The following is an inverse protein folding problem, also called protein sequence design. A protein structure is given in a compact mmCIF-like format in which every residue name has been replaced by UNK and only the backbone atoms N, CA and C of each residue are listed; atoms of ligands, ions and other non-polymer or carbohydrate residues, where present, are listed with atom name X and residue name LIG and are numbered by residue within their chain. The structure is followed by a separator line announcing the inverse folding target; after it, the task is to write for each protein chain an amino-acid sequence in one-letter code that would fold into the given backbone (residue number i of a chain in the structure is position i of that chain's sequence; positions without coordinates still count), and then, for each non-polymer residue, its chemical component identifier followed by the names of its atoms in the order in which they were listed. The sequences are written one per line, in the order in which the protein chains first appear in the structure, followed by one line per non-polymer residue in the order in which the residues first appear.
data_IF_718585328709
#
_entry.id   IF_718585328709
#
_cell.length_a   1.000
_cell.length_b   1.000
_cell.length_c   1.000
_cell.angle_alpha   90.00
_cell.angle_beta   90.00
_cell.angle_gamma   90.00
#
_symmetry.space_group_name_H-M   'P 1'
#
loop_
_entity.id
_entity.type
_entity.pdbx_description
1 polymer ?
#
# COMPACT_ATOMS: atom_id res chain seq x y z
N UNK A 1 24.31 14.39 -44.59
CA UNK A 1 24.13 13.49 -44.86
C UNK A 1 22.98 12.52 -44.87
N UNK A 2 22.30 12.69 -43.93
CA UNK A 2 20.92 12.42 -43.45
C UNK A 2 20.23 12.83 -44.80
N UNK A 3 20.06 13.80 -44.91
CA UNK A 3 18.98 14.72 -46.06
C UNK A 3 19.08 13.85 -47.52
N UNK A 4 20.63 13.90 -48.10
CA UNK A 4 20.90 13.06 -49.25
C UNK A 4 20.74 11.88 -49.00
N UNK A 5 20.80 11.19 -48.43
CA UNK A 5 20.50 9.58 -48.00
C UNK A 5 18.59 9.44 -48.17
N UNK A 6 18.13 10.20 -48.02
CA UNK A 6 16.34 10.37 -47.54
C UNK A 6 15.86 10.38 -49.36
N UNK A 7 16.95 11.41 -49.91
CA UNK A 7 16.15 12.00 -51.24
C UNK A 7 17.03 10.83 -52.76
N UNK A 8 17.62 10.37 -52.36
CA UNK A 8 17.89 9.30 -53.23
C UNK A 8 16.92 8.24 -53.32
N UNK A 9 15.99 7.76 -52.02
CA UNK A 9 15.27 6.51 -52.11
C UNK A 9 14.21 6.98 -52.79
N UNK A 10 13.76 8.44 -52.82
CA UNK A 10 12.27 9.01 -53.65
C UNK A 10 12.33 9.21 -54.72
N UNK A 11 13.51 8.77 -55.10
CA UNK A 11 14.23 9.40 -56.78
C UNK A 11 14.06 8.11 -57.74
N UNK A 12 14.67 6.84 -56.64
CA UNK A 12 14.68 5.46 -57.21
C UNK A 12 12.96 5.03 -56.81
N UNK A 13 12.32 5.19 -57.82
CA UNK A 13 11.17 4.47 -57.82
C UNK A 13 11.09 3.32 -57.20
N UNK A 14 10.23 2.50 -56.30
CA UNK A 14 10.29 1.21 -56.13
C UNK A 14 9.60 0.35 -56.57
N UNK A 15 10.61 -0.12 -57.49
CA UNK A 15 10.37 -1.69 -58.24
C UNK A 15 9.67 -2.86 -57.40
N UNK A 16 8.44 -3.19 -57.77
CA UNK A 16 7.65 -4.12 -57.79
C UNK A 16 6.84 -3.80 -56.82
N UNK A 17 6.16 -2.44 -56.39
CA UNK A 17 4.93 -1.99 -55.75
C UNK A 17 3.71 -1.92 -56.66
N UNK A 18 3.86 -1.94 -57.42
CA UNK A 18 2.54 -2.04 -58.25
C UNK A 18 2.53 -3.09 -58.12
N UNK A 19 2.79 -4.54 -58.79
CA UNK A 19 2.48 -6.17 -58.29
C UNK A 19 2.38 -6.13 -56.89
N UNK A 20 3.11 -5.89 -55.94
CA UNK A 20 2.22 -6.14 -54.43
C UNK A 20 1.05 -5.32 -54.26
N UNK A 21 0.54 -4.40 -54.76
CA UNK A 21 -0.69 -3.61 -54.32
C UNK A 21 -1.72 -4.41 -55.47
N UNK A 22 -1.75 -5.09 -56.26
CA UNK A 22 -2.41 -5.31 -57.43
C UNK A 22 -3.74 -6.33 -56.97
N UNK A 23 -3.05 -7.27 -55.63
CA UNK A 23 -3.91 -7.86 -54.68
C UNK A 23 -4.47 -7.03 -53.33
N UNK A 24 -4.22 -6.04 -53.24
CA UNK A 24 -4.48 -5.39 -51.75
C UNK A 24 -3.11 -5.69 -50.77
N UNK A 25 -2.46 -4.25 -49.99
CA UNK A 25 -1.33 -4.36 -48.88
C UNK A 25 -2.13 -5.69 -48.36
N UNK A 26 -3.25 -5.77 -47.96
CA UNK A 26 -3.61 -6.97 -46.58
C UNK A 26 -3.53 -8.57 -47.12
N UNK A 27 -3.48 -8.68 -48.67
CA UNK A 27 -3.72 -9.92 -48.92
C UNK A 27 -1.96 -10.23 -49.09
N UNK A 28 -1.56 -9.36 -49.76
CA UNK A 28 -0.29 -9.75 -49.70
C UNK A 28 0.30 -10.33 -47.99
N UNK A 29 0.25 -9.27 -47.56
CA UNK A 29 0.64 -9.56 -45.98
C UNK A 29 0.30 -10.98 -45.61
N UNK A 30 -1.33 -10.88 -45.70
CA UNK A 30 -1.68 -11.69 -45.21
C UNK A 30 -0.92 -13.68 -45.85
N UNK A 31 -0.89 -13.60 -47.64
CA UNK A 31 0.38 -14.67 -47.85
C UNK A 31 1.84 -14.88 -47.34
N UNK A 32 2.01 -13.31 -46.79
CA UNK A 32 3.58 -14.01 -46.14
C UNK A 32 3.30 -14.39 -44.93
N UNK A 33 2.58 -13.53 -44.41
CA UNK A 33 2.45 -14.10 -42.78
C UNK A 33 1.92 -16.08 -42.87
N UNK A 34 0.95 -16.41 -43.16
CA UNK A 34 0.71 -17.75 -43.60
C UNK A 34 1.29 -18.84 -44.74
N UNK A 35 2.22 -18.28 -45.09
CA UNK A 35 3.30 -19.05 -46.05
C UNK A 35 4.55 -19.15 -45.25
N UNK A 36 5.23 -18.10 -45.15
CA UNK A 36 6.61 -18.08 -44.74
C UNK A 36 7.18 -17.72 -43.31
N UNK A 37 6.27 -16.82 -43.12
CA UNK A 37 5.96 -16.42 -41.13
C UNK A 37 5.11 -16.98 -40.25
N UNK A 38 4.47 -18.51 -40.70
CA UNK A 38 3.76 -18.95 -39.81
C UNK A 38 3.86 -19.26 -38.38
N UNK A 39 5.65 -19.75 -38.30
CA UNK A 39 6.03 -19.52 -36.91
C UNK A 39 6.12 -18.45 -36.07
N UNK A 40 6.11 -17.74 -36.83
CA UNK A 40 6.45 -16.22 -36.03
C UNK A 40 4.96 -15.62 -35.67
N UNK A 41 4.28 -15.83 -36.74
CA UNK A 41 2.88 -15.85 -35.93
C UNK A 41 2.28 -16.37 -35.14
N UNK A 42 2.52 -17.64 -35.08
CA UNK A 42 2.06 -18.74 -34.20
C UNK A 42 2.84 -18.24 -32.81
N UNK A 43 4.10 -18.15 -32.78
CA UNK A 43 4.45 -17.39 -31.35
C UNK A 43 4.06 -16.48 -31.05
N UNK A 44 3.68 -15.81 -31.94
CA UNK A 44 2.74 -13.99 -31.21
C UNK A 44 1.73 -14.38 -30.81
N UNK A 45 0.70 -15.58 -31.28
CA UNK A 45 -0.77 -15.96 -30.85
C UNK A 45 -0.19 -16.47 -29.29
N UNK A 46 0.84 -17.41 -29.35
CA UNK A 46 0.97 -18.28 -27.79
C UNK A 46 1.49 -17.26 -26.80
N UNK A 47 2.11 -16.17 -27.47
CA UNK A 47 2.20 -14.97 -26.37
C UNK A 47 1.10 -14.15 -25.63
N UNK A 48 0.42 -13.78 -27.28
CA UNK A 48 -1.15 -13.07 -26.53
C UNK A 48 -1.89 -14.26 -25.87
N UNK A 49 -2.03 -15.74 -25.70
CA UNK A 49 -2.62 -16.41 -24.99
C UNK A 49 -2.11 -16.63 -23.62
N UNK A 50 -0.84 -16.60 -23.75
CA UNK A 50 0.17 -16.49 -22.39
C UNK A 50 -0.14 -15.14 -21.42
N UNK A 51 -0.34 -14.17 -22.17
CA UNK A 51 -0.20 -12.92 -21.60
C UNK A 51 -1.83 -12.70 -21.22
N UNK A 52 -2.50 -12.95 -21.84
CA UNK A 52 -4.38 -12.98 -21.47
C UNK A 52 -4.36 -14.11 -20.18
N UNK A 53 -3.72 -15.14 -20.13
CA UNK A 53 -3.88 -15.57 -18.88
C UNK A 53 -3.08 -15.15 -17.56
N UNK A 54 -1.78 -15.20 -18.33
CA UNK A 54 -1.03 -13.81 -17.38
C UNK A 54 -1.27 -12.95 -16.36
N UNK A 55 -2.29 -11.84 -17.16
CA UNK A 55 -3.17 -10.96 -16.67
C UNK A 55 -4.70 -11.48 -15.85
N UNK A 56 -5.06 -12.59 -16.62
CA UNK A 56 -5.96 -12.86 -14.92
C UNK A 56 -5.58 -13.51 -14.10
N UNK A 57 -4.32 -14.43 -13.64
CA UNK A 57 -3.83 -14.82 -12.49
C UNK A 57 -3.41 -13.45 -11.65
N UNK A 58 -2.92 -12.63 -12.62
CA UNK A 58 -2.32 -11.52 -11.84
C UNK A 58 -3.29 -10.45 -11.02
N UNK A 59 -4.88 -10.50 -12.29
CA UNK A 59 -5.68 -9.68 -11.94
C UNK A 59 -6.71 -10.60 -10.70
N UNK A 60 -6.93 -11.32 -10.96
CA UNK A 60 -7.79 -12.19 -10.24
C UNK A 60 -7.64 -12.51 -8.71
N UNK A 61 -7.29 -11.92 -8.07
CA UNK A 61 -6.92 -11.94 -6.49
C UNK A 61 -8.02 -12.55 -5.78
N UNK A 62 -8.79 -13.65 -6.21
CA UNK A 62 -9.53 -14.39 -4.87
C UNK A 62 -9.54 -13.96 -3.44
N UNK A 63 -9.92 -13.35 -3.21
CA UNK A 63 -9.67 -13.16 -1.70
C UNK A 63 -10.79 -15.16 -0.54
N UNK A 64 -10.03 -14.78 -0.61
CA UNK A 64 -9.99 -16.65 0.07
C UNK A 64 -10.78 -16.42 1.27
N UNK A 65 -10.78 -15.50 2.01
CA UNK A 65 -11.64 -14.94 3.26
C UNK A 65 -12.42 -14.21 2.98
N UNK A 66 -13.44 -14.18 3.63
CA UNK A 66 -14.59 -13.18 3.55
C UNK A 66 -13.98 -11.57 4.79
N UNK A 67 -14.76 -10.76 4.06
CA UNK A 67 -13.96 -9.61 4.99
C UNK A 67 -14.64 -9.12 6.25
N UNK A 68 -14.00 -9.81 7.25
CA UNK A 68 -14.63 -9.73 8.47
C UNK A 68 -15.34 -8.25 9.09
N UNK A 69 -16.34 -8.55 9.62
CA UNK A 69 -17.78 -7.84 10.20
C UNK A 69 -16.90 -6.81 10.80
N UNK A 70 -17.53 -6.16 11.09
CA UNK A 70 -17.41 -4.36 12.23
C UNK A 70 -17.66 -5.76 14.07
N UNK A 71 -18.24 -6.01 13.87
CA UNK A 71 -18.34 -7.73 14.98
C UNK A 71 -16.89 -8.15 15.48
N UNK A 72 -17.08 -8.49 13.97
CA UNK A 72 -15.77 -9.61 14.14
C UNK A 72 -14.54 -8.86 14.25
N UNK A 73 -14.36 -7.75 13.75
CA UNK A 73 -13.14 -7.00 14.43
C UNK A 73 -13.02 -6.23 15.74
N UNK A 74 -14.19 -6.05 16.44
CA UNK A 74 -14.35 -5.43 17.82
C UNK A 74 -14.40 -6.27 18.38
N UNK A 75 -14.56 -8.22 18.64
CA UNK A 75 -14.25 -8.92 19.36
C UNK A 75 -12.90 -8.95 19.14
N UNK A 76 -12.61 -9.05 17.53
CA UNK A 76 -10.65 -9.19 17.56
C UNK A 76 -9.69 -8.55 18.46
N UNK A 77 -10.18 -7.23 18.44
CA UNK A 77 -9.58 -5.85 19.22
C UNK A 77 -9.67 -6.36 20.43
N UNK A 78 -10.67 -6.55 21.17
CA UNK A 78 -10.30 -6.66 22.97
C UNK A 78 -10.40 -8.36 23.46
N UNK A 79 -10.13 -9.45 22.05
CA UNK A 79 -10.21 -10.66 22.63
C UNK A 79 -8.86 -11.40 23.33
N UNK A 80 -7.59 -10.49 22.99
CA UNK A 80 -6.46 -10.59 23.95
C UNK A 80 -6.47 -10.15 25.24
N UNK A 81 -7.85 -9.24 25.80
CA UNK A 81 -7.64 -8.58 26.84
C UNK A 81 -7.02 -7.01 27.05
N UNK A 82 -6.92 -6.16 28.05
CA UNK A 82 -6.98 -4.92 28.02
C UNK A 82 -7.94 -3.78 28.18
N UNK A 83 -7.61 -2.49 28.12
CA UNK A 83 -8.65 -1.57 28.44
C UNK A 83 -9.51 -1.18 26.99
N UNK A 84 -11.04 -1.41 27.27
CA UNK A 84 -12.14 -1.22 26.24
C UNK A 84 -12.25 0.13 26.18
N UNK A 85 -11.36 1.18 26.97
CA UNK A 85 -11.62 2.43 27.26
C UNK A 85 -10.62 2.82 27.05
N UNK A 86 -10.32 4.28 26.55
CA UNK A 86 -8.96 5.14 26.82
C UNK A 86 -8.15 4.70 28.18
N UNK A 87 -6.84 5.20 28.23
CA UNK A 87 -6.55 4.77 29.26
C UNK A 87 -6.71 6.13 30.62
N UNK A 88 -6.55 6.32 31.73
CA UNK A 88 -6.82 7.43 32.76
C UNK A 88 -5.88 8.43 31.69
N UNK A 89 -6.01 9.74 32.21
CA UNK A 89 -5.73 10.73 32.32
C UNK A 89 -4.43 11.29 32.99
N UNK A 90 -3.20 11.58 32.59
CA UNK A 90 -2.48 12.48 33.99
C UNK A 90 -3.06 13.03 34.74
N UNK A 91 -2.44 13.26 36.30
CA UNK A 91 -2.73 13.52 37.20
C UNK A 91 -2.53 15.56 37.53
N UNK A 92 -3.39 15.89 37.90
CA UNK A 92 -4.01 17.13 37.99
C UNK A 92 -3.68 17.97 39.53
N UNK A 93 -2.93 17.99 39.88
CA UNK A 93 -2.47 18.75 41.42
C UNK A 93 -2.42 20.35 41.34
N UNK A 94 -2.37 20.44 42.91
CA UNK A 94 -2.76 22.33 42.79
C UNK A 94 -1.42 23.20 42.32
N UNK A 95 -0.06 22.45 42.07
CA UNK A 95 0.92 23.16 42.12
C UNK A 95 1.23 22.48 40.12
N UNK A 96 0.93 21.19 39.53
CA UNK A 96 1.35 20.90 38.87
C UNK A 96 -0.24 19.99 37.69
N UNK A 97 0.47 19.85 36.50
CA UNK A 97 -0.71 19.07 35.44
C UNK A 97 0.01 18.57 34.37
N UNK A 98 1.11 18.29 34.12
CA UNK A 98 2.09 17.88 33.20
C UNK A 98 2.11 16.55 33.20
N UNK A 99 2.05 15.48 31.77
CA UNK A 99 1.85 14.69 31.13
C UNK A 99 2.65 13.53 31.91
N UNK A 100 3.67 13.88 32.24
CA UNK A 100 4.48 13.15 33.02
C UNK A 100 4.25 12.79 35.08
N UNK A 101 3.11 13.31 35.30
CA UNK A 101 2.97 13.27 36.41
C UNK A 101 1.74 12.62 36.90
N UNK A 102 1.95 11.15 37.33
CA UNK A 102 0.87 10.27 37.51
C UNK A 102 -0.83 10.42 38.10
N UNK A 103 -1.89 10.59 38.12
CA UNK A 103 -3.00 10.64 38.43
C UNK A 103 -3.06 9.31 40.10
N UNK A 104 -3.54 9.93 41.04
CA UNK A 104 -3.73 9.00 42.42
C UNK A 104 -4.41 8.21 42.07
N UNK A 105 -4.25 7.05 42.79
CA UNK A 105 -5.01 5.89 43.02
C UNK A 105 -5.73 6.16 44.19
N UNK A 106 -6.67 5.28 44.73
CA UNK A 106 -7.62 5.34 45.93
C UNK A 106 -6.63 5.30 47.15
N UNK A 107 -5.45 4.64 46.66
CA UNK A 107 -4.57 4.46 48.28
C UNK A 107 -3.97 5.55 48.42
N UNK A 108 -3.36 6.48 47.47
CA UNK A 108 -2.80 8.06 47.71
C UNK A 108 -1.62 7.35 46.38
N UNK A 109 -1.79 6.33 45.97
CA UNK A 109 0.03 6.13 45.16
C UNK A 109 -0.34 6.21 43.51
N UNK A 110 0.79 6.82 42.97
CA UNK A 110 0.60 7.16 41.35
C UNK A 110 0.20 5.93 40.51
N UNK A 111 -0.63 6.31 40.37
CA UNK A 111 -1.04 5.35 38.58
C UNK A 111 -0.14 5.33 37.24
N UNK A 112 0.21 4.25 36.89
CA UNK A 112 1.77 4.32 36.05
C UNK A 112 0.80 4.64 34.66
N UNK A 113 -0.72 3.78 34.54
CA UNK A 113 -1.60 3.42 33.50
C UNK A 113 -1.51 4.98 33.07
N UNK A 114 -1.88 6.22 33.87
CA UNK A 114 -2.20 7.60 33.90
C UNK A 114 -1.31 8.04 32.66
N UNK A 115 0.50 7.84 32.77
CA UNK A 115 1.40 8.42 32.05
C UNK A 115 1.91 7.52 31.10
N UNK A 116 2.57 8.10 30.21
CA UNK A 116 3.49 7.16 29.02
C UNK A 116 4.72 6.52 29.49
N UNK A 117 4.86 5.46 29.10
CA UNK A 117 5.53 4.59 29.42
C UNK A 117 7.32 5.16 28.86
N UNK A 118 7.09 6.00 28.22
CA UNK A 118 8.48 6.67 27.34
C UNK A 118 8.92 7.84 28.14
N UNK A 119 8.13 8.27 29.10
CA UNK A 119 8.08 9.46 30.10
C UNK A 119 8.87 9.53 31.21
N UNK A 120 9.77 9.66 31.71
CA UNK A 120 10.49 9.55 33.31
C UNK A 120 9.16 10.26 33.98
N UNK A 121 8.65 9.18 35.14
CA UNK A 121 7.65 9.43 36.34
C UNK A 121 8.24 10.58 37.00
N UNK A 122 7.57 11.61 36.96
CA UNK A 122 7.65 12.80 38.35
C UNK A 122 6.96 12.56 39.44
N UNK A 123 7.28 11.96 40.46
CA UNK A 123 6.07 12.11 41.99
C UNK A 123 6.04 13.19 42.39
N UNK A 124 5.10 13.32 42.63
CA UNK A 124 4.51 14.63 43.34
C UNK A 124 4.55 14.63 44.93
N UNK A 125 5.56 15.45 45.48
CA UNK A 125 5.90 15.14 47.08
C UNK A 125 4.35 14.70 47.95
N UNK A 126 3.87 14.29 48.77
CA UNK A 126 2.97 14.37 49.75
C UNK A 126 3.12 15.52 50.44
N UNK A 127 2.18 16.02 50.71
CA UNK A 127 1.90 17.39 51.36
C UNK A 127 2.26 17.14 52.53
N UNK A 128 3.41 18.06 53.31
CA UNK A 128 3.76 17.81 54.58
C UNK A 128 2.10 18.65 55.18
N UNK A 129 1.48 17.60 55.64
CA UNK A 129 0.73 18.59 56.86
C UNK A 129 1.15 18.64 57.81
N UNK A 130 1.02 20.55 58.03
CA UNK A 130 1.57 20.91 58.79
C UNK A 130 1.24 21.19 60.20
N UNK A 131 2.16 19.88 60.89
CA UNK A 131 1.30 19.61 62.29
C UNK A 131 2.74 20.29 62.92
N UNK A 132 3.05 21.45 62.79
CA UNK A 132 4.12 22.46 63.48
C UNK A 132 4.09 23.22 64.83
N UNK A 133 2.81 22.54 65.25
CA UNK A 133 2.69 23.43 66.69
C UNK A 133 2.97 22.82 67.73
N UNK A 134 4.59 23.25 68.09
CA UNK A 134 5.58 23.25 69.25
C UNK A 134 5.79 24.51 69.81
N UNK A 135 4.50 25.30 70.38
CA UNK A 135 5.05 26.28 71.41
C UNK A 135 6.06 27.12 71.37
#
# INVERSE_FOLDING_TARGET
LLIAGIGGVSTAGFVGLTAANEGGNVEGLAALIFTQYLWAFELTGALLITAALGAMVLAHRERFEHRKTQRELAIERFAPGGHPTTLPNPGVYARHNAVDVPGRLPDGSGSELSVSAILQLRPVPEGDNGNGGTK
#
